data_IF_256891173766
#
_entry.id   IF_256891173766
#
_cell.length_a   1.000
_cell.length_b   1.000
_cell.length_c   1.000
_cell.angle_alpha   90.00
_cell.angle_beta   90.00
_cell.angle_gamma   90.00
#
_symmetry.space_group_name_H-M   'P 1'
#
loop_
_entity.id
_entity.type
_entity.pdbx_description
1 polymer ?
#
# COMPACT_ATOMS: atom_id res chain seq x y z
N UNK A 1 -37.62 -17.60 12.07
CA UNK A 1 -37.01 -17.05 10.89
C UNK A 1 -36.49 -15.63 10.58
N UNK A 2 -35.22 -15.92 10.42
CA UNK A 2 -34.49 -14.27 10.12
C UNK A 2 -34.57 -13.96 9.01
N UNK A 3 -35.43 -12.88 8.35
CA UNK A 3 -35.09 -12.29 7.54
C UNK A 3 -34.42 -11.78 6.90
N UNK A 4 -33.67 -12.29 6.28
CA UNK A 4 -32.27 -11.90 5.45
C UNK A 4 -32.21 -10.67 4.87
N UNK A 5 -32.17 -8.87 5.58
CA UNK A 5 -32.49 -7.87 5.35
C UNK A 5 -31.39 -7.90 4.24
N UNK A 6 -31.16 -7.80 2.64
CA UNK A 6 -30.66 -7.84 1.92
C UNK A 6 -30.72 -6.17 1.65
N UNK A 7 -29.40 -5.28 1.92
CA UNK A 7 -29.24 -4.23 1.80
C UNK A 7 -29.58 -3.46 0.57
N UNK A 8 -30.02 -2.66 0.65
CA UNK A 8 -30.56 -2.20 -0.52
C UNK A 8 -29.71 -1.90 -1.23
N UNK A 9 -29.83 -1.80 -2.78
CA UNK A 9 -28.59 -1.70 -4.05
C UNK A 9 -27.89 -0.55 -3.92
N UNK A 10 -28.55 0.98 -3.67
CA UNK A 10 -28.04 2.28 -3.14
C UNK A 10 -27.30 2.45 -2.07
N UNK A 11 -27.34 1.53 -0.91
CA UNK A 11 -26.46 1.47 0.24
C UNK A 11 -25.19 0.82 0.36
N UNK A 12 -25.63 -0.34 -0.56
CA UNK A 12 -24.20 -1.31 -1.33
C UNK A 12 -23.01 -0.65 -2.26
N UNK A 13 -23.99 0.31 -2.77
CA UNK A 13 -23.42 1.29 -3.46
C UNK A 13 -22.51 2.29 -3.48
N UNK A 14 -23.24 2.84 -2.07
CA UNK A 14 -22.54 3.92 -1.33
C UNK A 14 -21.28 2.91 -0.39
N UNK A 15 -21.40 2.53 0.23
CA UNK A 15 -20.64 1.18 0.74
C UNK A 15 -18.93 1.34 -0.08
N UNK A 16 -19.46 1.04 -1.36
CA UNK A 16 -18.31 0.59 -2.53
C UNK A 16 -17.43 1.60 -2.73
N UNK A 17 -18.06 2.69 -2.82
CA UNK A 17 -17.71 4.21 -3.12
C UNK A 17 -16.99 4.74 -2.09
N UNK A 18 -17.61 4.55 -1.03
CA UNK A 18 -16.84 5.02 0.40
C UNK A 18 -15.50 4.27 0.49
N UNK A 19 -15.34 2.70 0.28
CA UNK A 19 -14.36 2.47 0.14
C UNK A 19 -13.13 2.56 -0.45
N UNK A 20 -13.75 2.36 -2.08
CA UNK A 20 -12.94 3.07 -2.65
C UNK A 20 -12.13 4.88 -2.55
N UNK A 21 -12.50 5.59 -2.06
CA UNK A 21 -12.30 6.74 -1.62
C UNK A 21 -11.12 6.93 -0.60
N UNK A 22 -11.79 5.87 0.49
CA UNK A 22 -10.78 5.67 1.74
C UNK A 22 -9.60 5.08 1.39
N UNK A 23 -9.75 4.03 -0.14
CA UNK A 23 -7.96 3.47 -0.22
C UNK A 23 -7.69 4.42 -1.47
N UNK A 24 -8.57 5.37 -2.42
CA UNK A 24 -7.59 6.86 -2.49
C UNK A 24 -6.77 7.76 -1.71
N UNK A 25 -7.44 7.95 -0.76
CA UNK A 25 -7.22 8.98 0.33
C UNK A 25 -6.45 8.47 1.59
N UNK A 26 -6.05 6.95 1.07
CA UNK A 26 -5.23 6.23 2.52
C UNK A 26 -4.06 6.39 1.59
N UNK A 27 -2.88 7.39 2.25
CA UNK A 27 -1.75 7.12 2.04
C UNK A 27 -0.84 6.06 3.00
N UNK A 28 -0.73 4.87 1.29
CA UNK A 28 0.02 3.83 1.99
C UNK A 28 1.48 4.45 2.06
N UNK A 29 1.73 4.63 3.03
CA UNK A 29 3.16 4.77 3.79
C UNK A 29 3.98 4.09 4.27
N UNK A 30 4.18 2.92 3.30
CA UNK A 30 6.07 2.34 3.75
C UNK A 30 6.85 3.57 2.65
N UNK A 31 6.84 4.36 3.28
CA UNK A 31 7.78 5.33 2.76
C UNK A 31 9.44 4.92 2.96
N UNK A 32 9.66 4.41 2.17
CA UNK A 32 11.38 4.24 1.85
C UNK A 32 12.09 5.70 2.10
N UNK A 33 12.12 6.13 3.13
CA UNK A 33 12.72 7.22 3.33
C UNK A 33 14.34 7.60 3.27
N UNK A 34 15.22 6.61 2.82
CA UNK A 34 16.19 6.35 2.68
C UNK A 34 16.27 5.23 1.78
N UNK A 35 17.15 5.37 0.17
CA UNK A 35 17.21 4.41 -0.54
C UNK A 35 18.34 4.84 -1.75
N UNK A 36 19.47 4.04 -2.15
CA UNK A 36 20.99 4.26 -2.45
C UNK A 36 20.70 3.09 -3.24
N UNK A 37 20.81 3.68 -4.57
CA UNK A 37 21.37 2.98 -5.92
C UNK A 37 22.59 2.93 -6.56
N UNK A 38 23.36 1.75 -6.46
CA UNK A 38 24.72 1.73 -6.89
C UNK A 38 24.90 1.25 -8.36
N UNK A 39 25.61 1.78 -9.19
CA UNK A 39 25.30 0.97 -10.18
C UNK A 39 26.56 0.89 -11.22
N UNK A 40 27.12 -0.60 -11.54
CA UNK A 40 28.58 -0.67 -11.98
C UNK A 40 28.57 -1.24 -13.55
N UNK A 41 28.86 -0.88 -14.18
CA UNK A 41 29.31 -1.73 -15.36
C UNK A 41 30.70 -2.25 -15.88
N UNK A 42 30.67 -3.78 -15.81
CA UNK A 42 31.90 -4.38 -16.21
C UNK A 42 32.00 -5.57 -16.96
N UNK A 43 32.61 -4.46 -18.08
CA UNK A 43 32.58 -5.22 -19.54
C UNK A 43 31.51 -4.72 -20.29
N UNK A 44 30.55 -6.04 -20.07
CA UNK A 44 29.31 -6.26 -21.25
C UNK A 44 28.30 -6.65 -19.69
N UNK A 45 28.37 -6.08 -18.73
CA UNK A 45 27.83 -6.79 -17.53
C UNK A 45 27.25 -5.28 -16.52
N UNK A 46 25.98 -5.36 -16.03
CA UNK A 46 25.55 -4.20 -15.59
C UNK A 46 25.21 -4.81 -13.66
N UNK A 47 26.00 -4.30 -12.94
CA UNK A 47 25.91 -4.66 -11.45
C UNK A 47 25.25 -3.65 -10.94
N UNK A 48 23.66 -4.26 -10.36
CA UNK A 48 23.01 -2.66 -9.42
C UNK A 48 23.02 -3.58 -8.07
N UNK A 49 23.61 -2.81 -7.35
CA UNK A 49 23.29 -2.71 -5.88
C UNK A 49 22.22 -2.01 -5.14
N UNK A 50 20.93 -2.49 -4.72
CA UNK A 50 20.01 -1.23 -4.07
C UNK A 50 20.19 -1.44 -2.67
N UNK A 51 20.47 -0.66 -1.74
CA UNK A 51 20.36 -0.41 -0.64
C UNK A 51 19.37 0.53 0.45
N UNK A 52 18.53 -0.48 0.78
CA UNK A 52 17.02 0.59 1.77
C UNK A 52 17.70 0.57 3.12
N UNK A 53 18.04 1.80 3.68
CA UNK A 53 18.86 2.35 4.85
C UNK A 53 17.71 2.53 5.69
N UNK A 54 16.64 2.92 5.62
CA UNK A 54 15.50 2.68 6.66
C UNK A 54 14.00 2.82 5.88
N UNK A 55 13.35 1.65 6.33
CA UNK A 55 11.96 1.92 6.61
C UNK A 55 10.86 2.77 7.64
N UNK A 56 9.98 3.63 7.27
CA UNK A 56 9.46 3.68 8.42
C UNK A 56 8.07 3.06 8.39
N UNK A 57 7.62 2.58 9.26
CA UNK A 57 6.13 1.63 9.96
C UNK A 57 5.61 2.36 10.90
N UNK A 58 4.44 2.94 10.28
CA UNK A 58 3.38 3.79 10.92
C UNK A 58 2.99 2.57 11.73
N UNK A 59 2.67 2.92 13.44
CA UNK A 59 2.60 1.82 14.67
C UNK A 59 1.26 0.94 14.53
N UNK A 60 0.19 1.58 13.39
CA UNK A 60 -1.42 0.69 12.94
C UNK A 60 -0.77 -0.76 12.19
N UNK A 61 0.25 -0.93 11.34
CA UNK A 61 0.75 -2.26 11.37
C UNK A 61 1.59 -3.08 12.20
N UNK A 62 2.25 -2.80 13.02
CA UNK A 62 3.07 -3.57 14.28
C UNK A 62 1.71 -4.05 15.11
N UNK A 63 0.55 -3.76 15.26
CA UNK A 63 -0.30 -4.82 15.91
C UNK A 63 -1.25 -5.65 15.23
N UNK A 64 -0.89 -6.39 14.35
CA UNK A 64 -2.01 -7.02 13.48
C UNK A 64 -1.40 -8.64 13.31
#
# INVERSE_FOLDING_TARGET
>A
MASKHNKPLMRCLGEFVGHIMRAVTTELSKKEVKRTVEEKTEGNVTLRRTTIDEIEVRSEDANK
#
